data_IF_452274827517
#
_entry.id   IF_452274827517
#
_cell.length_a   1.000
_cell.length_b   1.000
_cell.length_c   1.000
_cell.angle_alpha   90.00
_cell.angle_beta   90.00
_cell.angle_gamma   90.00
#
_symmetry.space_group_name_H-M   'P 1'
#
loop_
_entity.id
_entity.type
_entity.pdbx_description
1 polymer ?
#
# COMPACT_ATOMS: atom_id res chain seq x y z
N UNK A 1 -14.48 4.63 11.35
CA UNK A 1 -13.38 4.59 10.94
C UNK A 1 -13.39 4.64 9.24
N UNK A 2 -12.78 5.70 8.58
CA UNK A 2 -12.60 5.47 7.06
C UNK A 2 -12.05 4.78 6.11
N UNK A 3 -12.57 3.89 5.05
CA UNK A 3 -11.96 2.29 4.87
C UNK A 3 -10.84 2.78 3.59
N UNK A 4 -10.11 1.66 3.23
CA UNK A 4 -9.08 1.34 2.06
C UNK A 4 -9.50 1.40 0.96
N UNK A 5 -9.36 2.30 -0.15
CA UNK A 5 -9.30 1.29 -1.48
C UNK A 5 -8.36 0.95 -1.78
N UNK A 6 -8.69 -0.06 -2.23
CA UNK A 6 -7.00 -0.93 -3.46
C UNK A 6 -7.31 -1.69 -4.50
N UNK A 7 -6.63 -1.17 -5.52
CA UNK A 7 -6.83 -0.74 -6.85
C UNK A 7 -5.59 -1.91 -7.32
N UNK A 8 -5.71 -2.71 -8.30
CA UNK A 8 -4.22 -3.67 -8.98
C UNK A 8 -4.72 -3.63 -10.36
N UNK A 9 -4.19 -3.73 -11.21
CA UNK A 9 -3.90 -3.24 -12.80
C UNK A 9 -3.99 -4.92 -13.54
N UNK A 10 -3.43 -5.97 -12.25
CA UNK A 10 -3.80 -7.59 -13.29
C UNK A 10 -3.77 -8.37 -11.69
N UNK A 11 -5.05 -9.39 -11.94
CA UNK A 11 -4.89 -10.19 -10.92
C UNK A 11 -3.44 -10.77 -10.58
N UNK A 12 -2.37 -10.99 -11.09
CA UNK A 12 -1.23 -11.21 -11.29
C UNK A 12 -0.59 -10.56 -10.03
N UNK A 13 -1.02 -9.55 -9.64
CA UNK A 13 -0.66 -8.44 -8.34
C UNK A 13 -0.97 -9.17 -7.29
N UNK A 14 -1.99 -9.85 -7.15
CA UNK A 14 -3.07 -10.27 -5.69
C UNK A 14 -2.41 -10.48 -5.03
N UNK A 15 -0.89 -11.75 -5.19
CA UNK A 15 -0.32 -11.57 -3.80
C UNK A 15 0.50 -10.82 -3.09
N UNK A 16 0.91 -9.87 -4.01
CA UNK A 16 1.37 -9.03 -3.10
C UNK A 16 0.21 -7.59 -2.37
N UNK A 17 -0.52 -8.24 -3.05
CA UNK A 17 -2.20 -7.08 -2.56
C UNK A 17 -2.96 -8.25 -1.41
N UNK A 18 -2.59 -9.59 -1.06
CA UNK A 18 -3.10 -10.05 -0.55
C UNK A 18 -2.15 -9.80 1.36
N UNK A 19 -1.38 -9.41 1.20
CA UNK A 19 -0.20 -8.96 2.18
C UNK A 19 -0.89 -8.03 2.69
N UNK A 20 -0.90 -7.12 2.05
CA UNK A 20 -1.80 -5.79 2.32
C UNK A 20 -2.97 -5.57 2.84
N UNK A 21 -4.28 -6.65 2.15
CA UNK A 21 -5.44 -6.88 2.81
C UNK A 21 -5.27 -7.78 4.11
N UNK A 22 -4.50 -8.61 4.31
CA UNK A 22 -4.16 -9.10 6.02
C UNK A 22 -3.57 -8.35 6.92
N UNK A 23 -2.98 -7.25 6.26
CA UNK A 23 -2.31 -6.36 7.39
C UNK A 23 -3.68 -5.28 7.80
N UNK A 24 -4.32 -5.11 6.75
CA UNK A 24 -5.49 -3.65 6.92
C UNK A 24 -6.61 -4.39 8.01
N UNK A 25 -6.77 -6.04 7.66
CA UNK A 25 -7.90 -6.78 8.84
C UNK A 25 -7.22 -6.77 9.73
N UNK A 26 -5.74 -7.27 10.30
CA UNK A 26 -5.18 -7.00 11.45
C UNK A 26 -5.14 -6.07 12.31
N UNK A 27 -4.89 -4.90 11.61
CA UNK A 27 -5.63 -3.97 12.29
C UNK A 27 -6.60 -3.08 12.57
N UNK A 28 -7.84 -3.81 11.99
CA UNK A 28 -9.61 -3.47 11.62
C UNK A 28 -9.67 -2.58 11.12
N UNK A 29 -9.02 -2.34 10.03
CA UNK A 29 -9.36 -1.02 9.12
C UNK A 29 -10.07 -1.99 7.82
N UNK A 30 -11.19 -1.55 7.25
CA UNK A 30 -12.01 -1.90 6.36
C UNK A 30 -11.38 -1.33 5.01
N UNK A 31 -11.81 -2.57 3.84
CA UNK A 31 -11.00 -2.01 2.68
C UNK A 31 -11.88 -2.51 1.62
N UNK A 32 -11.85 -2.08 0.59
CA UNK A 32 -12.36 -2.41 -0.92
C UNK A 32 -11.33 -2.70 -1.94
N UNK A 33 -11.21 -4.05 -2.45
CA UNK A 33 -10.40 -4.63 -3.58
C UNK A 33 -10.87 -4.84 -4.84
N UNK A 34 -10.06 -4.11 -5.98
CA UNK A 34 -10.50 -4.31 -7.47
C UNK A 34 -9.66 -4.28 -8.75
N UNK A 35 -9.78 -5.11 -9.44
CA UNK A 35 -9.24 -5.35 -10.80
C UNK A 35 -9.35 -4.01 -12.10
N UNK A 36 -8.61 -3.14 -11.86
CA UNK A 36 -8.66 -1.84 -12.60
C UNK A 36 -7.73 -1.32 -13.17
N UNK A 37 -7.49 -1.91 -14.84
CA UNK A 37 -5.74 -1.20 -15.11
C UNK A 37 -6.19 0.15 -16.05
N UNK A 38 -5.20 0.71 -15.46
CA UNK A 38 -5.07 2.47 -16.56
C UNK A 38 -5.40 2.30 -17.67
N UNK A 39 -4.56 1.20 -18.22
CA UNK A 39 -4.88 1.17 -19.78
C UNK A 39 -5.72 0.24 -20.25
N UNK A 40 -6.55 -0.35 -19.45
CA UNK A 40 -7.77 -1.30 -20.32
C UNK A 40 -8.83 -1.37 -19.52
N UNK A 41 -8.75 -1.27 -18.36
CA UNK A 41 -10.04 -0.16 -18.11
C UNK A 41 -9.79 1.38 -17.48
N UNK A 42 -9.74 2.39 -18.51
CA UNK A 42 -9.25 3.72 -17.84
C UNK A 42 -10.55 4.33 -17.21
N UNK A 43 -11.93 3.95 -17.71
CA UNK A 43 -13.18 4.60 -17.05
C UNK A 43 -13.30 3.91 -15.59
N UNK A 44 -13.41 2.70 -15.49
CA UNK A 44 -13.47 2.28 -13.92
C UNK A 44 -12.09 2.83 -13.19
N UNK A 45 -11.25 2.58 -13.34
CA UNK A 45 -10.20 3.10 -12.68
C UNK A 45 -10.30 4.93 -12.33
N UNK A 46 -10.71 5.46 -13.18
CA UNK A 46 -11.02 7.16 -13.41
C UNK A 46 -12.04 7.27 -12.16
N UNK A 47 -13.52 6.46 -12.39
CA UNK A 47 -14.98 6.72 -11.77
C UNK A 47 -14.66 6.47 -10.29
N UNK A 48 -13.64 5.27 -9.51
CA UNK A 48 -13.62 4.80 -9.07
C UNK A 48 -12.82 5.89 -7.99
N UNK A 49 -11.85 6.50 -8.72
CA UNK A 49 -11.05 7.72 -8.04
C UNK A 49 -11.88 8.83 -7.80
N UNK A 50 -12.34 9.76 -8.79
CA UNK A 50 -13.33 10.54 -8.32
C UNK A 50 -14.09 10.13 -7.45
N UNK A 51 -15.23 9.31 -7.32
CA UNK A 51 -15.86 8.56 -6.03
C UNK A 51 -15.78 8.29 -4.98
N UNK A 52 -14.47 8.14 -4.75
CA UNK A 52 -13.40 7.30 -3.52
C UNK A 52 -14.08 8.22 -2.24
N UNK A 53 -13.54 9.62 -1.97
CA UNK A 53 -14.02 10.51 -1.13
C UNK A 53 -15.82 10.76 -0.68
N UNK A 54 -16.82 10.45 -1.69
CA UNK A 54 -17.65 10.27 -1.27
C UNK A 54 -18.25 8.70 -0.82
N UNK A 55 -17.21 7.81 -1.45
CA UNK A 55 -17.39 6.54 -1.10
C UNK A 55 -17.29 6.20 0.00
N UNK A 56 -16.79 6.79 1.21
CA UNK A 56 -15.88 6.69 2.20
C UNK A 56 -14.45 6.35 2.82
N UNK A 57 -13.94 6.53 1.18
CA UNK A 57 -12.21 6.18 1.39
C UNK A 57 -11.42 7.31 2.28
N UNK A 58 -10.50 6.60 3.17
CA UNK A 58 -9.17 7.86 3.43
C UNK A 58 -8.29 8.10 2.48
N UNK A 59 -8.19 7.23 2.41
CA UNK A 59 -6.13 6.76 0.96
C UNK A 59 -7.22 5.16 0.09
N UNK A 60 -6.16 5.51 -1.15
CA UNK A 60 -6.12 4.22 -1.75
C UNK A 60 -4.64 4.08 -2.58
N UNK A 61 -4.80 2.60 -1.88
CA UNK A 61 -3.94 1.66 -2.24
C UNK A 61 -3.62 1.43 -4.12
N UNK A 62 -2.22 1.57 -4.79
CA UNK A 62 -2.73 1.33 -6.26
C UNK A 62 -1.26 0.81 -6.59
N UNK A 63 -1.23 -0.76 -7.05
CA UNK A 63 -0.36 -1.70 -7.36
C UNK A 63 -0.47 -2.11 -9.13
N UNK A 64 1.01 -2.03 -9.44
CA UNK A 64 0.83 -2.18 -11.10
C UNK A 64 2.09 -2.60 -11.29
N UNK A 65 2.44 -3.49 -12.37
CA UNK A 65 4.06 -3.80 -12.70
C UNK A 65 4.32 -2.81 -14.12
N UNK A 66 5.85 -3.05 -14.43
CA UNK A 66 6.02 -2.66 -15.59
C UNK A 66 5.63 -1.06 -15.66
N UNK A 67 4.81 -0.95 -16.50
CA UNK A 67 4.53 0.82 -16.98
C UNK A 67 3.48 1.06 -15.72
N UNK A 68 4.16 1.11 -15.16
CA UNK A 68 2.74 0.92 -13.88
C UNK A 68 2.32 2.52 -13.71
N UNK A 69 1.23 2.76 -14.47
CA UNK A 69 1.15 4.08 -14.40
C UNK A 69 -0.48 4.41 -13.40
N UNK A 70 -0.94 3.39 -12.85
CA UNK A 70 -1.71 2.93 -12.45
C UNK A 70 -2.11 3.98 -11.06
N UNK A 71 -1.22 3.92 -10.23
CA UNK A 71 -0.99 4.90 -9.16
C UNK A 71 -1.20 6.66 -9.97
N UNK A 72 -0.52 6.48 -10.21
CA UNK A 72 -0.66 8.01 -11.32
C UNK A 72 -1.78 8.08 -11.53
N UNK A 73 -2.65 7.77 -12.69
CA UNK A 73 -3.56 7.71 -13.28
C UNK A 73 -4.88 8.10 -12.10
N UNK A 74 -4.95 7.15 -10.97
CA UNK A 74 -5.89 7.52 -10.01
C UNK A 74 -5.52 8.23 -8.86
N UNK A 75 -4.24 8.73 -8.78
CA UNK A 75 -3.56 10.15 -8.12
C UNK A 75 -4.12 11.54 -8.51
N UNK A 76 -4.12 11.41 -10.41
CA UNK A 76 -4.74 12.81 -11.16
C UNK A 76 -6.82 13.13 -11.14
N UNK A 77 -7.34 11.55 -10.58
CA UNK A 77 -8.35 11.82 -10.50
C UNK A 77 -9.12 12.06 -8.87
N UNK A 78 -8.22 11.97 -7.91
CA UNK A 78 -8.46 12.60 -6.37
C UNK A 78 -7.58 13.40 -5.34
N UNK A 79 -8.36 13.90 -4.85
CA UNK A 79 -7.13 14.44 -3.73
C UNK A 79 -6.66 14.06 -2.33
N UNK A 80 -7.64 12.14 -2.17
CA UNK A 80 -7.28 11.47 -1.45
C UNK A 80 -6.07 10.68 -1.48
N UNK A 81 -5.06 10.92 -0.46
CA UNK A 81 -3.64 10.27 -0.30
C UNK A 81 -3.43 9.26 -1.26
N UNK A 82 -2.88 8.79 -2.10
CA UNK A 82 -2.31 7.33 -3.01
C UNK A 82 -1.09 6.69 -2.91
N UNK A 83 -1.09 5.71 -2.57
CA UNK A 83 -0.01 4.62 -2.27
C UNK A 83 0.20 3.82 -3.28
N UNK A 84 1.36 4.39 -4.46
CA UNK A 84 1.69 3.14 -5.37
C UNK A 84 2.51 1.90 -4.30
N UNK A 85 2.45 1.23 -4.90
CA UNK A 85 2.93 -0.52 -5.00
C UNK A 85 3.74 -0.91 -6.58
N UNK A 86 5.12 -0.41 -6.53
CA UNK A 86 5.55 -0.72 -7.74
C UNK A 86 5.97 -2.38 -7.75
N UNK A 87 5.34 -3.53 -8.42
CA UNK A 87 5.33 -4.96 -8.45
C UNK A 87 6.12 -5.05 -9.47
N UNK A 88 7.05 -6.13 -9.44
CA UNK A 88 8.19 -6.69 -9.86
C UNK A 88 7.48 -7.50 -10.87
N UNK A 89 8.59 -7.63 -12.22
CA UNK A 89 7.72 -8.01 -13.65
C UNK A 89 9.20 -8.90 -13.47
N UNK A 90 9.12 -9.63 -14.70
CA UNK A 90 9.84 -10.31 -15.45
C UNK A 90 11.16 -10.20 -15.63
N UNK A 91 10.79 -8.58 -16.39
CA UNK A 91 12.03 -7.40 -17.22
C UNK A 91 12.31 -6.67 -15.93
N UNK A 92 13.54 -6.41 -15.96
CA UNK A 92 13.85 -5.21 -14.76
C UNK A 92 13.53 -5.53 -13.30
N UNK A 93 13.32 -6.51 -12.52
CA UNK A 93 13.40 -7.21 -11.70
C UNK A 93 12.83 -5.86 -10.79
N UNK A 94 11.37 -5.19 -11.63
CA UNK A 94 10.61 -3.93 -10.91
C UNK A 94 11.09 -2.69 -10.82
N UNK A 95 11.90 -2.60 -11.49
CA UNK A 95 12.96 -1.22 -11.41
C UNK A 95 12.04 0.19 -12.53
N UNK A 96 12.13 -0.77 -13.54
CA UNK A 96 10.62 0.15 -14.50
C UNK A 96 9.24 0.50 -13.69
N UNK A 97 8.96 -0.18 -13.25
CA UNK A 97 7.49 -0.07 -12.13
C UNK A 97 7.82 0.47 -10.90
N UNK A 98 8.79 0.74 -10.19
CA UNK A 98 9.38 1.77 -9.07
C UNK A 98 9.73 3.55 -10.18
N UNK A 99 9.94 3.60 -11.02
CA UNK A 99 10.55 4.99 -11.97
C UNK A 99 9.22 4.98 -12.26
N UNK A 100 8.23 4.18 -12.53
CA UNK A 100 7.15 4.46 -13.60
C UNK A 100 6.06 5.12 -12.02
N UNK A 101 6.24 4.53 -11.12
CA UNK A 101 5.56 4.86 -9.55
C UNK A 101 5.71 6.40 -9.01
N UNK A 102 7.38 6.25 -9.09
CA UNK A 102 7.70 7.66 -8.23
C UNK A 102 8.23 8.93 -8.54
N UNK A 103 8.22 8.78 -10.06
CA UNK A 103 8.61 10.06 -10.73
C UNK A 103 7.41 10.48 -11.76
N UNK A 104 6.68 11.12 -10.05
CA UNK A 104 5.39 12.17 -10.34
C UNK A 104 5.74 13.68 -11.13
N UNK A 105 5.02 14.24 -11.47
CA UNK A 105 5.12 15.93 -11.53
C UNK A 105 4.80 16.18 -10.69
N UNK A 106 4.69 17.53 -10.71
CA UNK A 106 4.70 18.63 -9.28
C UNK A 106 3.37 18.46 -9.38
N UNK A 107 2.59 18.84 -8.08
CA UNK A 107 1.01 19.04 -8.10
C UNK A 107 0.27 17.60 -8.45
N UNK A 108 0.57 16.27 -8.38
CA UNK A 108 -0.09 14.98 -8.46
C UNK A 108 1.04 14.07 -7.52
N UNK A 109 1.01 14.32 -6.29
CA UNK A 109 1.82 13.51 -5.39
C UNK A 109 1.51 11.75 -5.77
N UNK A 110 2.09 10.98 -5.55
CA UNK A 110 1.65 9.34 -5.34
C UNK A 110 3.05 8.87 -4.10
N UNK A 111 2.88 8.60 -2.69
CA UNK A 111 3.26 8.04 -2.02
C UNK A 111 4.01 6.50 -2.48
N UNK A 112 5.15 6.58 -2.55
CA UNK A 112 5.64 5.50 -3.26
C UNK A 112 6.23 4.57 -2.36
N UNK A 113 5.72 2.54 -2.25
CA UNK A 113 6.88 2.20 -1.19
C UNK A 113 7.19 1.41 -1.62
N UNK A 114 8.37 0.49 -1.29
CA UNK A 114 9.44 -0.30 -2.02
C UNK A 114 8.34 -1.40 -2.81
N UNK A 115 9.32 -1.97 -3.63
CA UNK A 115 8.65 -3.24 -4.86
C UNK A 115 8.35 -4.34 -3.74
N UNK A 116 7.28 -4.46 -4.54
CA UNK A 116 6.07 -5.66 -3.84
C UNK A 116 6.08 -5.05 -2.60
N UNK A 117 5.90 -3.86 -1.93
CA UNK A 117 5.84 -3.53 -0.87
C UNK A 117 4.51 -3.38 -0.10
N UNK A 118 3.60 -4.46 -0.46
CA UNK A 118 1.71 -4.65 0.04
C UNK A 118 1.85 -4.37 1.62
N UNK A 119 2.94 -4.95 2.26
CA UNK A 119 2.58 -4.69 4.02
C UNK A 119 2.97 -2.96 4.37
N UNK A 120 3.98 -2.59 3.93
CA UNK A 120 4.25 -0.88 4.07
C UNK A 120 3.36 -0.34 3.52
N UNK A 121 2.57 -0.49 2.72
CA UNK A 121 1.53 0.17 1.61
C UNK A 121 0.44 -0.10 2.61
N UNK A 122 -0.12 -0.64 3.50
CA UNK A 122 -0.86 -1.06 4.35
C UNK A 122 -0.87 -0.28 5.49
N UNK A 123 0.68 -0.49 6.00
CA UNK A 123 0.90 0.50 7.32
C UNK A 123 0.90 1.61 7.28
N UNK A 124 1.25 2.38 5.43
CA UNK A 124 1.27 3.69 5.70
C UNK A 124 0.04 4.20 5.79
N UNK A 125 -0.82 3.37 5.17
CA UNK A 125 -2.74 3.94 5.04
C UNK A 125 -2.92 3.62 6.41
N UNK A 126 -2.55 2.69 7.51
CA UNK A 126 -3.00 3.01 8.43
C UNK A 126 -2.59 4.52 9.53
N UNK A 127 -1.39 4.55 8.58
CA UNK A 127 -0.58 5.55 9.94
C UNK A 127 -1.32 7.02 8.99
N UNK A 128 -1.61 7.38 7.86
CA UNK A 128 -2.52 8.52 7.31
C UNK A 128 -4.10 7.84 8.32
N UNK A 129 -4.68 7.25 8.61
CA UNK A 129 -5.96 7.36 9.26
C UNK A 129 -5.60 7.20 10.80
N UNK A 130 -4.57 7.21 11.17
CA UNK A 130 -4.24 6.90 12.87
C UNK A 130 -4.24 8.69 13.22
N UNK A 131 -3.81 9.52 12.37
CA UNK A 131 -4.07 11.09 12.69
C UNK A 131 -4.81 11.50 13.26
N UNK A 132 -6.24 10.94 12.70
CA UNK A 132 -7.61 11.47 13.07
C UNK A 132 -8.05 10.27 14.35
N UNK A 133 -7.53 8.92 14.48
CA UNK A 133 -7.93 8.08 14.88
C UNK A 133 -7.39 7.36 15.64
N UNK A 134 -6.79 7.47 17.44
CA UNK A 134 -6.17 7.39 18.55
C UNK A 134 -6.67 5.89 18.93
N UNK A 135 -7.15 5.57 18.67
CA UNK A 135 -7.03 3.69 18.93
C UNK A 135 -6.51 3.22 17.42
N UNK A 136 -6.47 3.74 16.64
CA UNK A 136 -5.62 3.22 15.16
C UNK A 136 -3.89 3.13 15.67
N UNK A 137 -3.88 4.94 16.57
CA UNK A 137 -2.51 5.13 16.50
C UNK A 137 -1.78 4.19 17.37
N UNK A 138 -2.62 3.81 18.78
CA UNK A 138 -2.32 2.97 19.35
C UNK A 138 -1.79 1.84 19.78
N UNK A 139 -2.49 0.84 18.84
CA UNK A 139 -3.02 -0.84 17.82
C UNK A 139 -1.32 0.10 17.00
N UNK A 140 -0.69 1.04 16.18
CA UNK A 140 0.64 0.80 15.17
C UNK A 140 1.60 0.68 16.18
N UNK A 141 1.44 1.77 17.56
CA UNK A 141 2.30 1.84 18.68
C UNK A 141 2.38 0.51 19.42
N UNK A 142 1.62 -0.81 19.22
CA UNK A 142 2.10 -1.54 19.92
C UNK A 142 2.19 -2.94 19.42
N UNK A 143 1.64 -2.83 17.92
CA UNK A 143 2.49 -3.63 16.61
C UNK A 143 4.13 -3.13 16.95
N UNK A 144 4.57 -1.58 16.67
CA UNK A 144 6.22 -1.52 16.94
C UNK A 144 6.65 -2.32 17.67
N UNK A 145 6.27 -1.99 19.26
CA UNK A 145 6.62 -2.64 20.31
C UNK A 145 6.77 -3.89 20.47
N UNK A 146 5.50 -5.09 19.86
CA UNK A 146 5.44 -6.16 19.79
C UNK A 146 7.03 -7.14 18.18
N UNK A 147 7.45 -6.14 17.38
CA UNK A 147 7.96 -6.14 15.99
C UNK A 147 9.40 -5.91 16.75
N UNK A 148 9.57 -4.67 17.59
CA UNK A 148 10.90 -4.67 17.92
C UNK A 148 11.12 -6.00 19.06
N UNK A 149 10.40 -6.16 19.81
CA UNK A 149 10.64 -7.39 20.90
C UNK A 149 11.02 -9.26 20.54
N UNK A 150 10.56 -9.11 19.08
CA UNK A 150 10.56 -10.09 18.63
C UNK A 150 11.98 -10.50 17.88
N UNK A 151 12.40 -9.17 17.80
CA UNK A 151 13.76 -8.80 16.99
C UNK A 151 14.98 -8.87 18.30
N UNK A 152 14.72 -8.49 19.43
CA UNK A 152 15.56 -8.56 20.73
C UNK A 152 15.79 -10.04 21.14
N UNK A 153 14.57 -10.72 20.47
CA UNK A 153 14.42 -12.20 21.21
C UNK A 153 15.66 -13.23 20.28
N UNK A 154 15.44 -12.65 18.80
CA UNK A 154 16.20 -13.61 18.18
C UNK A 154 17.83 -13.46 18.46
N UNK A 155 18.26 -11.61 18.70
CA UNK A 155 19.69 -11.56 19.00
C UNK A 155 19.72 -12.34 20.36
N UNK A 156 19.25 -12.14 21.76
CA UNK A 156 19.51 -13.26 22.62
C UNK A 156 19.48 -14.79 22.31
N UNK A 157 18.71 -15.35 21.44
CA UNK A 157 18.76 -16.81 21.24
C UNK A 157 20.42 -16.68 20.33
N UNK A 158 20.60 -15.75 19.48
CA UNK A 158 22.07 -15.81 18.72
C UNK A 158 23.05 -15.88 19.54
N UNK A 159 23.02 -14.63 20.39
CA UNK A 159 24.30 -14.52 21.62
C UNK A 159 24.21 -15.82 22.65
N UNK A 160 23.01 -16.29 23.04
CA UNK A 160 23.21 -17.48 23.58
C UNK A 160 23.83 -19.24 23.09
N UNK A 161 23.87 -19.15 21.79
CA UNK A 161 24.44 -19.90 20.92
C UNK A 161 26.18 -19.86 20.31
N UNK A 162 26.13 -18.44 20.53
CA UNK A 162 27.73 -18.34 20.32
C UNK A 162 28.32 -18.74 21.72
N UNK A 163 27.82 -18.02 22.74
CA UNK A 163 28.51 -18.71 24.24
C UNK A 163 28.36 -19.99 24.31
N UNK A 164 28.18 -21.22 23.83
CA UNK A 164 28.16 -22.12 24.32
C UNK A 164 29.53 -23.07 23.44
#
# INVERSE_FOLDING_TARGET
>A
MKKVGIVMGSDSDLPILQKAMDTLASLGIPYECHIYSAHRTPEEARDFALNARRNGFGCIIAAAGMAAHLAGAIAANTTLPVIGIPCKSTCLDGIDALLSTVQMPSGIPVATVAINGGVNAALLSAQILAVEDGELAAKLDAKRKADAAKVLEKDRALQTERNK
#
